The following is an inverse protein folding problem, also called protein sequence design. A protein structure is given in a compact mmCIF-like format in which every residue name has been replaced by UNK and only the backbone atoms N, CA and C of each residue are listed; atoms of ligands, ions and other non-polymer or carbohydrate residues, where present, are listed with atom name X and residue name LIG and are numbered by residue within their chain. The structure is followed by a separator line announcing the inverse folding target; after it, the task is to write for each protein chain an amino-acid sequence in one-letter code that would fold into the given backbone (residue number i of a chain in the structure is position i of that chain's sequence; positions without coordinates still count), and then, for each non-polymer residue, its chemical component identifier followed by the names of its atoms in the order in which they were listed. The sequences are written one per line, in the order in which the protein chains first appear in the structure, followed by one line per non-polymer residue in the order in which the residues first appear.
data_IF_807876495935
#
_entry.id   IF_807876495935
#
_cell.length_a   1.000
_cell.length_b   1.000
_cell.length_c   1.000
_cell.angle_alpha   90.00
_cell.angle_beta   90.00
_cell.angle_gamma   90.00
#
_symmetry.space_group_name_H-M   'P 1'
#
loop_
_entity.id
_entity.type
_entity.pdbx_description
1 polymer ?
#
# COMPACT_ATOMS: atom_id res chain seq x y z
N UNK A 1 8.89 10.73 10.00
CA UNK A 1 7.46 10.34 10.50
C UNK A 1 6.69 11.25 10.87
N UNK A 2 6.78 12.39 11.78
CA UNK A 2 6.07 13.26 12.05
C UNK A 2 5.02 14.20 11.00
N UNK A 3 6.11 14.67 10.28
CA UNK A 3 5.89 14.97 8.57
C UNK A 3 4.55 14.37 8.08
N UNK A 4 5.49 13.43 7.73
CA UNK A 4 4.39 12.08 6.89
C UNK A 4 3.14 11.84 7.22
N UNK A 5 2.88 11.84 8.71
CA UNK A 5 1.33 12.01 9.43
C UNK A 5 0.96 12.96 9.00
N UNK A 6 1.29 14.29 9.25
CA UNK A 6 0.87 15.57 9.37
C UNK A 6 0.38 15.51 8.08
N UNK A 7 0.84 15.44 6.57
CA UNK A 7 0.32 15.44 5.47
C UNK A 7 -0.58 14.34 4.70
N UNK A 8 -0.40 13.18 5.59
CA UNK A 8 -1.62 12.26 5.54
C UNK A 8 -2.50 12.87 6.23
N UNK A 9 -2.74 13.63 7.43
CA UNK A 9 -3.44 13.79 7.92
C UNK A 9 -4.57 15.40 7.16
N UNK A 10 -3.76 16.30 6.15
CA UNK A 10 -4.02 16.98 5.40
C UNK A 10 -5.16 16.00 4.15
N UNK A 11 -4.37 15.64 3.84
CA UNK A 11 -4.98 15.02 2.21
C UNK A 11 -5.96 13.99 2.65
N UNK A 12 -5.99 13.04 3.66
CA UNK A 12 -7.29 12.51 4.09
C UNK A 12 -8.84 13.76 4.11
N UNK A 13 -8.41 14.44 4.88
CA UNK A 13 -9.39 15.85 5.16
C UNK A 13 -9.71 16.54 3.80
N UNK A 14 -9.00 16.57 2.92
CA UNK A 14 -9.29 16.78 1.20
C UNK A 14 -10.24 15.69 0.76
N UNK A 15 -10.56 14.44 0.91
CA UNK A 15 -10.95 13.87 0.34
C UNK A 15 -10.68 12.92 -0.70
N UNK A 16 -9.22 13.35 -0.80
CA UNK A 16 -8.88 12.68 -1.84
C UNK A 16 -8.42 11.13 -1.50
N UNK A 17 -8.23 10.87 -0.60
CA UNK A 17 -8.53 9.20 -0.08
C UNK A 17 -9.54 8.42 0.60
N UNK A 18 -10.21 7.74 0.12
CA UNK A 18 -11.72 7.34 0.37
C UNK A 18 -11.36 6.41 1.78
N UNK A 19 -10.44 6.10 2.34
CA UNK A 19 -10.04 5.35 3.36
C UNK A 19 -9.09 5.15 3.85
N UNK A 20 -9.10 5.67 5.42
CA UNK A 20 -8.10 5.38 6.69
C UNK A 20 -7.22 4.82 6.23
N UNK A 21 -7.41 3.44 6.43
CA UNK A 21 -7.27 1.91 6.37
C UNK A 21 -5.94 1.90 5.30
N UNK A 22 -6.29 2.31 4.01
CA UNK A 22 -5.61 1.98 2.79
C UNK A 22 -4.19 2.69 2.72
N UNK A 23 -4.57 3.90 3.38
CA UNK A 23 -3.23 5.09 3.72
C UNK A 23 -2.53 4.47 4.52
N UNK A 24 -3.00 4.04 5.82
CA UNK A 24 -2.01 3.20 7.30
C UNK A 24 -0.59 2.12 6.08
N UNK A 25 -1.38 1.39 5.33
CA UNK A 25 -0.68 0.19 4.62
C UNK A 25 0.11 0.76 3.63
N UNK A 26 -0.26 1.79 3.11
CA UNK A 26 1.03 2.70 2.11
C UNK A 26 1.97 3.36 3.30
N UNK A 27 1.29 3.96 3.75
CA UNK A 27 2.68 4.64 5.09
C UNK A 27 3.71 4.01 5.28
N UNK A 28 3.10 3.01 5.95
CA UNK A 28 3.69 1.57 6.30
C UNK A 28 5.29 0.61 5.40
N UNK A 29 4.92 1.03 4.03
CA UNK A 29 5.78 0.55 3.08
C UNK A 29 6.50 1.38 3.15
N UNK A 30 6.35 3.39 3.09
CA UNK A 30 7.42 4.12 2.83
C UNK A 30 8.25 4.13 3.95
N UNK A 31 7.57 3.77 5.34
CA UNK A 31 8.43 3.63 6.23
C UNK A 31 9.36 2.52 6.47
N UNK A 32 9.11 1.27 5.79
CA UNK A 32 10.03 0.72 5.79
C UNK A 32 10.59 -0.06 4.49
N UNK A 33 10.39 1.17 3.46
CA UNK A 33 11.24 1.03 1.92
C UNK A 33 10.67 -0.67 1.83
N UNK A 34 9.70 -0.90 1.42
CA UNK A 34 8.89 -1.80 1.42
C UNK A 34 8.28 -2.11 -0.09
N UNK A 35 7.85 -2.81 -0.20
CA UNK A 35 6.70 -3.57 -2.04
C UNK A 35 5.67 -3.76 -1.16
N UNK A 36 4.62 -3.12 -2.11
CA UNK A 36 3.04 -3.17 -1.32
C UNK A 36 2.63 -4.48 -2.08
N UNK A 37 2.33 -5.82 -1.77
CA UNK A 37 1.27 -6.82 -2.59
C UNK A 37 -0.28 -6.77 -1.85
N UNK A 38 -1.00 -6.90 -3.17
CA UNK A 38 -2.30 -6.67 -2.43
C UNK A 38 -3.27 -7.21 -3.63
N UNK A 39 -4.52 -7.86 -3.33
CA UNK A 39 -5.53 -7.60 -4.43
C UNK A 39 -6.26 -6.87 -4.65
N UNK A 40 -6.27 -5.81 -3.55
CA UNK A 40 -7.38 -4.54 -3.96
C UNK A 40 -6.77 -3.34 -4.53
N UNK A 41 -7.57 -3.43 -6.03
CA UNK A 41 -7.02 -2.28 -7.08
C UNK A 41 -7.15 -0.85 -6.22
N UNK A 42 -7.70 -0.45 -5.55
CA UNK A 42 -7.52 1.03 -4.81
C UNK A 42 -6.20 1.15 -4.12
N UNK A 43 -5.80 0.34 -3.07
CA UNK A 43 -4.58 0.80 -2.56
C UNK A 43 -3.54 0.14 -3.68
N UNK A 44 -3.10 -0.35 -4.75
CA UNK A 44 -2.48 -0.41 -5.72
C UNK A 44 -2.26 0.61 -6.78
N UNK A 45 -3.54 1.29 -7.11
CA UNK A 45 -3.72 2.66 -7.46
C UNK A 45 -3.31 3.50 -6.57
N UNK A 46 -3.07 3.61 -5.54
CA UNK A 46 -2.79 4.47 -4.60
C UNK A 46 -1.21 4.53 -4.56
N UNK A 47 -0.78 3.12 -4.74
CA UNK A 47 1.13 3.12 -4.62
C UNK A 47 1.31 3.50 -5.75
N UNK A 48 0.96 3.19 -7.13
CA UNK A 48 1.32 3.94 -8.08
C UNK A 48 1.34 5.45 -8.14
N UNK A 49 0.27 6.06 -8.24
CA UNK A 49 0.21 7.38 -7.83
C UNK A 49 1.34 7.94 -6.45
N UNK A 50 1.86 7.02 -5.61
CA UNK A 50 2.40 7.36 -4.78
C UNK A 50 4.43 6.98 -5.56
N UNK A 51 4.45 6.66 -6.10
CA UNK A 51 5.81 5.91 -6.58
C UNK A 51 6.63 4.79 -6.08
N UNK A 52 5.24 3.79 -5.82
CA UNK A 52 5.59 2.89 -4.56
C UNK A 52 6.03 1.79 -5.51
N UNK A 53 6.80 1.08 -5.05
CA UNK A 53 6.96 -0.30 -5.90
C UNK A 53 5.86 -1.54 -5.46
N UNK A 54 4.66 -2.09 -5.87
CA UNK A 54 3.78 -2.77 -6.42
C UNK A 54 3.57 -4.33 -6.87
N UNK A 55 2.88 -5.75 -6.11
CA UNK A 55 2.69 -6.28 -7.23
C UNK A 55 1.16 -6.74 -6.84
N UNK A 56 0.77 -7.43 -7.97
CA UNK A 56 -0.51 -8.12 -7.58
C UNK A 56 -0.19 -9.78 -7.57
N UNK A 57 -1.37 -10.65 -6.60
CA UNK A 57 -0.93 -11.66 -6.04
C UNK A 57 -0.42 -12.94 -7.41
N UNK A 58 -1.21 -12.41 -8.47
CA UNK A 58 -1.35 -13.37 -9.60
C UNK A 58 0.53 -13.14 -10.11
N UNK A 59 1.28 -12.05 -10.13
CA UNK A 59 2.55 -12.23 -10.60
C UNK A 59 3.35 -12.47 -9.84
N UNK A 60 3.06 -13.27 -8.43
CA UNK A 60 4.01 -14.08 -7.83
C UNK A 60 3.25 -15.52 -7.31
N UNK A 61 2.58 -16.02 -8.10
CA UNK A 61 1.62 -16.83 -7.71
C UNK A 61 2.13 -18.04 -7.33
N UNK A 62 3.48 -18.54 -7.98
CA UNK A 62 3.73 -19.50 -8.03
C UNK A 62 4.54 -19.95 -6.48
N UNK A 63 5.09 -18.70 -6.48
CA UNK A 63 5.79 -18.20 -5.28
C UNK A 63 4.54 -18.31 -3.51
N UNK A 64 3.56 -17.74 -3.49
CA UNK A 64 2.15 -18.11 -3.06
C UNK A 64 1.73 -19.08 -2.94
N UNK A 65 1.94 -19.95 -3.78
CA UNK A 65 1.51 -21.68 -3.85
C UNK A 65 2.03 -22.37 -2.95
N UNK A 66 3.70 -22.11 -3.20
CA UNK A 66 5.04 -22.77 -2.20
C UNK A 66 4.87 -22.52 -0.79
N UNK A 67 3.99 -21.66 -0.42
CA UNK A 67 3.77 -21.32 1.19
C UNK A 67 2.66 -22.29 1.32
N UNK A 68 1.81 -22.63 0.29
CA UNK A 68 0.69 -23.35 1.17
C UNK A 68 1.03 -25.11 2.12
N UNK A 69 2.09 -24.68 2.59
CA UNK A 69 2.69 -25.94 3.09
C UNK A 69 2.63 -26.02 4.87
N UNK A 70 2.38 -25.10 5.24
CA UNK A 70 1.61 -24.53 6.73
C UNK A 70 0.28 -25.26 7.04
#
# INVERSE_FOLDING_TARGET
LKFLRRRYREVLREGIVDSKEDLEIILLALELDALVLSADKGVLNMADKLGLRYLEPQDIKETLEGFKLW
#
